data_IF_819438168059
#
_entry.id   IF_819438168059
#
_cell.length_a   1.000
_cell.length_b   1.000
_cell.length_c   1.000
_cell.angle_alpha   90.00
_cell.angle_beta   90.00
_cell.angle_gamma   90.00
#
_symmetry.space_group_name_H-M   'P 1'
#
loop_
_entity.id
_entity.type
_entity.pdbx_description
1 polymer ?
#
# COMPACT_ATOMS: atom_id res chain seq x y z
N UNK A 1 -15.98 19.74 7.49
CA UNK A 1 -17.11 20.07 6.38
C UNK A 1 -17.61 18.63 6.21
N UNK A 2 -19.10 18.38 6.16
CA UNK A 2 -19.64 17.42 5.88
C UNK A 2 -19.88 16.99 4.75
N UNK A 3 -19.87 15.66 4.19
CA UNK A 3 -20.51 15.51 2.56
C UNK A 3 -21.94 15.26 2.89
N UNK A 4 -22.92 15.93 2.26
CA UNK A 4 -24.23 16.43 2.73
C UNK A 4 -24.77 15.29 1.68
N UNK A 5 -24.56 15.13 0.49
CA UNK A 5 -24.89 13.96 -0.77
C UNK A 5 -24.92 13.18 0.18
N UNK A 6 -23.69 12.22 0.32
CA UNK A 6 -23.21 10.97 0.73
C UNK A 6 -24.20 10.47 2.21
N UNK A 7 -24.45 11.51 2.68
CA UNK A 7 -24.84 11.33 4.22
C UNK A 7 -26.30 11.88 3.96
N UNK A 8 -27.34 12.47 2.94
CA UNK A 8 -28.47 11.97 2.50
C UNK A 8 -28.66 11.48 1.44
N UNK A 9 -27.60 10.34 1.05
CA UNK A 9 -27.74 9.62 0.04
C UNK A 9 -28.14 10.32 -0.88
N UNK A 10 -27.67 11.06 -1.76
CA UNK A 10 -28.10 12.06 -2.59
C UNK A 10 -26.87 11.70 -3.40
N UNK A 11 -27.21 11.79 -4.96
CA UNK A 11 -26.18 12.63 -5.84
C UNK A 11 -26.17 13.93 -6.05
N UNK A 12 -24.35 14.45 -6.49
CA UNK A 12 -24.35 15.17 -6.94
C UNK A 12 -24.99 15.96 -7.89
N UNK A 13 -25.40 15.48 -8.75
CA UNK A 13 -26.53 15.86 -10.04
C UNK A 13 -27.89 15.80 -9.52
N UNK A 14 -28.31 15.35 -8.55
CA UNK A 14 -29.88 15.14 -7.83
C UNK A 14 -30.49 16.58 -7.75
N UNK A 15 -31.75 16.50 -8.61
CA UNK A 15 -32.79 17.25 -8.83
C UNK A 15 -33.06 18.12 -7.30
N UNK A 16 -33.81 19.00 -7.78
CA UNK A 16 -34.42 20.22 -6.49
C UNK A 16 -35.16 19.57 -5.78
N UNK A 17 -36.08 18.82 -6.62
CA UNK A 17 -36.90 17.67 -6.28
C UNK A 17 -36.93 16.54 -5.55
N UNK A 18 -35.67 15.98 -5.87
CA UNK A 18 -35.33 14.96 -4.79
C UNK A 18 -33.90 15.61 -3.35
N UNK A 19 -33.57 16.71 -3.68
CA UNK A 19 -32.88 16.97 -2.82
C UNK A 19 -33.86 17.31 -1.50
N UNK A 20 -35.29 18.04 -1.56
CA UNK A 20 -35.88 18.56 -0.89
C UNK A 20 -36.77 17.33 0.04
N UNK A 21 -37.06 16.36 -0.62
CA UNK A 21 -37.39 15.01 -0.49
C UNK A 21 -36.50 14.15 0.72
N UNK A 22 -35.30 14.53 0.23
CA UNK A 22 -34.20 13.35 1.34
C UNK A 22 -34.16 14.34 2.07
N UNK A 23 -33.63 15.57 2.27
CA UNK A 23 -33.80 16.86 3.99
C UNK A 23 -35.09 16.17 4.37
N UNK A 24 -36.64 16.60 3.69
CA UNK A 24 -37.98 16.14 4.43
C UNK A 24 -37.83 14.99 5.54
N UNK A 25 -37.24 13.68 4.83
CA UNK A 25 -37.27 12.27 5.62
C UNK A 25 -36.06 12.63 6.51
N UNK A 26 -34.80 12.88 6.42
CA UNK A 26 -33.59 13.03 7.46
C UNK A 26 -34.20 13.12 9.02
N UNK A 27 -33.65 12.19 9.65
CA UNK A 27 -34.25 12.24 11.17
C UNK A 27 -33.18 12.78 11.75
N UNK A 28 -32.47 13.47 11.53
CA UNK A 28 -31.11 13.87 11.89
C UNK A 28 -31.38 15.57 11.67
N UNK A 29 -31.88 16.33 12.81
CA UNK A 29 -32.30 17.57 12.89
C UNK A 29 -30.87 18.03 12.08
N UNK A 30 -29.75 18.17 13.05
CA UNK A 30 -28.48 18.76 12.68
C UNK A 30 -28.06 18.62 11.37
N UNK A 31 -27.89 17.37 10.48
CA UNK A 31 -27.93 16.93 8.91
C UNK A 31 -28.99 17.97 8.38
N UNK A 32 -30.26 17.66 8.78
CA UNK A 32 -31.55 18.10 7.90
C UNK A 32 -31.21 20.33 7.72
N UNK A 33 -30.72 20.83 9.07
CA UNK A 33 -30.37 21.90 8.74
C UNK A 33 -29.51 22.25 8.10
N UNK A 34 -28.09 21.97 8.40
CA UNK A 34 -27.14 21.90 7.21
C UNK A 34 -27.61 22.23 6.08
N UNK A 35 -28.04 20.81 5.66
CA UNK A 35 -28.78 20.97 4.49
C UNK A 35 -30.21 21.77 3.77
N UNK A 36 -30.71 21.80 4.54
CA UNK A 36 -31.23 23.40 4.03
C UNK A 36 -30.72 24.73 3.79
N UNK A 37 -29.95 25.01 5.13
CA UNK A 37 -29.29 25.96 4.70
C UNK A 37 -28.14 26.45 3.45
N UNK A 38 -27.94 25.29 2.94
CA UNK A 38 -26.53 25.29 2.20
C UNK A 38 -27.41 24.62 0.66
N UNK A 39 -28.20 23.97 0.61
CA UNK A 39 -28.97 22.65 -0.63
C UNK A 39 -30.32 23.51 -1.45
N UNK A 40 -30.78 24.36 -0.32
CA UNK A 40 -32.31 24.76 -0.86
C UNK A 40 -31.87 26.41 -1.67
N UNK A 41 -30.61 26.59 -1.73
CA UNK A 41 -30.51 28.30 -2.08
C UNK A 41 -29.66 28.23 -3.09
N UNK A 42 -29.52 27.99 -4.80
CA UNK A 42 -29.12 27.66 -5.44
C UNK A 42 -27.65 28.12 -5.68
N UNK A 43 -27.60 29.45 -4.71
CA UNK A 43 -26.51 30.33 -4.90
C UNK A 43 -25.21 29.61 -4.07
N UNK A 44 -26.20 29.28 -2.91
CA UNK A 44 -25.17 28.26 -1.72
C UNK A 44 -25.19 26.94 -2.29
N UNK A 45 -25.96 26.03 -2.64
CA UNK A 45 -25.53 25.02 -3.59
C UNK A 45 -24.32 25.06 -4.32
N UNK A 46 -24.29 25.95 -5.40
CA UNK A 46 -23.17 26.10 -6.43
C UNK A 46 -21.99 26.15 -5.76
N UNK A 47 -22.08 27.45 -4.24
CA UNK A 47 -20.99 27.24 -4.12
C UNK A 47 -19.87 25.72 -2.79
N UNK A 48 -21.06 24.79 -2.85
CA UNK A 48 -21.25 24.13 -1.36
C UNK A 48 -20.17 22.84 -2.82
N UNK A 49 -21.14 22.56 -3.65
CA UNK A 49 -20.52 21.77 -5.04
C UNK A 49 -18.86 21.77 -5.64
N UNK A 50 -18.62 23.39 -5.67
CA UNK A 50 -17.41 24.22 -5.52
C UNK A 50 -16.24 23.36 -4.69
N UNK A 51 -17.12 23.64 -3.24
CA UNK A 51 -15.76 23.14 -2.68
C UNK A 51 -15.76 21.47 -2.25
N UNK A 52 -17.15 20.95 -2.45
CA UNK A 52 -17.23 19.10 -2.75
C UNK A 52 -16.20 18.64 -3.24
N UNK A 53 -16.15 19.32 -4.79
CA UNK A 53 -15.36 18.83 -5.69
C UNK A 53 -14.21 19.15 -5.20
N UNK A 54 -13.61 20.43 -4.68
CA UNK A 54 -12.16 20.70 -4.54
C UNK A 54 -11.32 19.24 -3.30
N UNK A 55 -12.51 19.55 -2.22
CA UNK A 55 -12.38 18.23 -1.40
C UNK A 55 -12.38 16.66 -1.62
N UNK A 56 -13.28 16.55 -2.77
CA UNK A 56 -12.78 15.03 -3.61
C UNK A 56 -11.58 15.51 -4.21
N UNK A 57 -11.00 16.28 -4.98
CA UNK A 57 -10.33 16.20 -5.65
C UNK A 57 -8.68 15.68 -4.78
N UNK A 58 -8.74 16.98 -3.52
CA UNK A 58 -7.70 16.44 -2.41
C UNK A 58 -7.86 15.20 -1.82
N UNK A 59 -9.19 14.80 -1.70
CA UNK A 59 -8.92 13.56 -1.19
C UNK A 59 -8.39 12.49 -1.63
N UNK A 60 -8.42 12.16 -3.60
CA UNK A 60 -7.84 11.94 -4.63
C UNK A 60 -6.59 11.90 -4.38
N UNK A 61 -6.07 13.20 -4.54
CA UNK A 61 -4.49 13.47 -4.59
C UNK A 61 -4.09 12.96 -3.46
N UNK A 62 -4.52 12.86 -1.78
CA UNK A 62 -3.54 12.39 -0.79
C UNK A 62 -3.95 11.33 -0.67
N UNK A 63 -4.54 10.07 -1.29
CA UNK A 63 -5.13 8.76 -1.27
C UNK A 63 -3.48 8.10 -2.30
N UNK A 64 -3.41 8.87 -3.31
CA UNK A 64 -2.46 8.96 -4.65
C UNK A 64 -1.35 8.86 -4.13
N UNK A 65 -0.67 9.97 -3.18
CA UNK A 65 0.16 9.81 -2.50
C UNK A 65 0.35 9.14 -1.23
N UNK A 66 -0.38 8.21 -1.18
CA UNK A 66 -0.30 7.48 -0.01
C UNK A 66 -0.12 7.77 1.54
N UNK A 67 -0.24 9.54 1.08
CA UNK A 67 -0.67 10.04 2.90
C UNK A 67 -1.88 10.07 3.54
N UNK A 68 -1.40 8.31 4.41
CA UNK A 68 -3.07 8.52 5.31
C UNK A 68 -3.08 9.30 6.49
N UNK A 69 -4.05 9.64 6.85
CA UNK A 69 -4.58 10.49 8.33
C UNK A 69 -3.33 10.37 9.20
N UNK A 70 -2.53 10.76 9.69
CA UNK A 70 -2.11 11.10 10.86
C UNK A 70 -2.93 11.03 12.51
N UNK A 71 -2.11 10.94 13.53
CA UNK A 71 -3.26 10.79 14.88
C UNK A 71 -4.18 11.83 15.33
N UNK A 72 -4.43 13.02 14.54
CA UNK A 72 -5.14 13.59 14.84
C UNK A 72 -6.19 14.20 14.03
N UNK A 73 -6.09 13.72 12.83
CA UNK A 73 -7.42 13.53 12.22
C UNK A 73 -8.76 12.12 12.10
N UNK A 74 -8.89 12.29 13.01
CA UNK A 74 -10.14 11.36 13.70
C UNK A 74 -11.65 11.89 13.92
N UNK A 75 -12.43 10.92 12.97
CA UNK A 75 -13.75 11.29 13.17
C UNK A 75 -14.26 10.99 12.17
N UNK A 76 -16.22 10.94 12.74
CA UNK A 76 -17.17 10.44 11.64
C UNK A 76 -17.34 11.45 10.02
N UNK A 77 -16.94 12.25 10.58
CA UNK A 77 -16.82 13.76 9.51
C UNK A 77 -16.00 13.60 8.90
N UNK A 78 -14.56 13.38 9.17
CA UNK A 78 -13.37 13.42 8.92
C UNK A 78 -12.66 12.93 8.00
N UNK A 79 -13.34 11.33 7.45
CA UNK A 79 -13.94 10.09 7.04
C UNK A 79 -14.22 10.52 5.39
N UNK A 80 -15.72 11.78 5.71
CA UNK A 80 -16.50 11.70 4.57
C UNK A 80 -15.97 12.17 2.85
N UNK A 81 -14.42 12.77 2.61
CA UNK A 81 -13.63 12.76 1.67
C UNK A 81 -12.43 11.75 1.36
N UNK A 82 -12.44 11.02 2.40
CA UNK A 82 -11.30 9.90 2.75
C UNK A 82 -11.26 8.86 1.54
N UNK A 83 -10.70 8.81 0.59
CA UNK A 83 -10.81 7.52 -0.66
C UNK A 83 -9.89 6.41 -0.11
N UNK A 84 -10.17 5.36 0.14
CA UNK A 84 -8.73 4.37 0.52
C UNK A 84 -7.55 4.56 -0.14
N UNK A 85 -6.34 4.81 0.02
CA UNK A 85 -5.50 4.42 -0.63
C UNK A 85 -5.12 3.79 -1.80
N UNK A 86 -5.83 5.12 -3.11
CA UNK A 86 -5.94 4.01 -5.01
C UNK A 86 -5.05 3.02 -4.57
N UNK A 87 -5.00 1.46 -4.44
CA UNK A 87 -3.78 0.71 -4.64
C UNK A 87 -3.65 0.59 -5.81
N UNK A 88 -3.17 1.55 -6.92
CA UNK A 88 -2.33 1.30 -7.80
C UNK A 88 -0.85 1.00 -6.80
N UNK A 89 -1.19 -0.56 -6.97
CA UNK A 89 -0.21 -1.59 -7.22
C UNK A 89 -0.25 -1.28 -8.17
N UNK A 90 1.01 -0.89 -9.05
CA UNK A 90 2.23 -2.35 -9.70
C UNK A 90 3.23 -1.21 -10.23
N UNK A 91 4.22 -0.90 -9.12
CA UNK A 91 5.31 -0.85 -9.40
C UNK A 91 6.44 -1.20 -8.24
N UNK A 92 5.36 -1.10 -6.62
CA UNK A 92 6.20 -1.83 -5.34
C UNK A 92 6.02 -3.25 -5.82
N UNK A 93 4.73 -3.80 -6.02
CA UNK A 93 4.76 -5.41 -6.28
C UNK A 93 5.39 -5.83 -6.89
N UNK A 94 5.30 -5.12 -8.27
CA UNK A 94 6.55 -5.58 -9.72
C UNK A 94 7.91 -5.41 -9.11
N UNK A 95 8.37 -4.49 -8.38
CA UNK A 95 9.56 -4.14 -7.93
C UNK A 95 10.09 -5.60 -6.78
N UNK A 96 8.87 -5.82 -5.95
CA UNK A 96 9.12 -6.62 -4.70
C UNK A 96 9.38 -8.35 -5.65
N UNK A 97 8.57 -8.09 -6.76
CA UNK A 97 8.53 -9.95 -7.32
C UNK A 97 9.70 -9.89 -8.11
N UNK A 98 10.04 -9.06 -8.93
CA UNK A 98 11.81 -9.18 -9.56
C UNK A 98 12.97 -8.93 -8.71
N UNK A 99 12.53 -8.53 -7.23
CA UNK A 99 13.90 -8.37 -6.60
C UNK A 99 13.86 -10.39 -5.96
N UNK A 100 12.19 -10.61 -5.51
CA UNK A 100 12.26 -11.90 -5.02
C UNK A 100 12.67 -13.22 -5.91
N UNK A 101 12.20 -12.51 -7.21
CA UNK A 101 12.77 -13.73 -8.17
C UNK A 101 14.02 -13.58 -8.49
N UNK A 102 14.88 -12.36 -8.76
CA UNK A 102 16.13 -12.52 -8.51
C UNK A 102 17.21 -12.96 -7.16
N UNK A 103 16.33 -12.98 -6.24
CA UNK A 103 16.81 -13.44 -4.47
C UNK A 103 16.84 -15.22 -4.85
N UNK A 104 15.58 -15.49 -5.21
CA UNK A 104 15.40 -16.79 -5.34
C UNK A 104 16.11 -17.66 -6.43
N UNK A 105 16.70 -17.34 -7.26
CA UNK A 105 17.41 -17.82 -8.12
C UNK A 105 19.26 -17.71 -7.73
N UNK A 106 19.33 -17.06 -7.25
CA UNK A 106 20.73 -16.58 -6.31
C UNK A 106 20.81 -17.59 -5.40
N UNK A 107 19.57 -17.36 -4.52
CA UNK A 107 19.75 -18.67 -3.24
C UNK A 107 19.92 -20.15 -3.84
N UNK A 108 18.92 -20.48 -5.17
CA UNK A 108 18.91 -21.55 -5.33
C UNK A 108 20.52 -22.29 -6.11
N UNK A 109 21.28 -20.83 -7.20
CA UNK A 109 22.62 -21.10 -7.35
C UNK A 109 23.07 -21.47 -6.39
N UNK A 110 23.42 -20.86 -5.00
CA UNK A 110 24.06 -20.89 -3.74
C UNK A 110 23.89 -22.01 -2.58
N UNK A 111 22.53 -22.87 -3.10
CA UNK A 111 22.15 -23.57 -2.39
C UNK A 111 23.08 -24.78 -2.92
N UNK A 112 23.29 -24.74 -4.64
CA UNK A 112 23.84 -25.75 -5.48
C UNK A 112 25.16 -26.25 -5.37
N UNK A 113 25.82 -24.65 -4.91
CA UNK A 113 27.13 -24.63 -5.22
C UNK A 113 28.01 -25.10 -3.80
N UNK A 114 27.15 -24.36 -2.41
CA UNK A 114 27.33 -24.95 -0.84
C UNK A 114 28.12 -26.14 -0.68
N UNK A 115 27.30 -27.41 -1.43
CA UNK A 115 28.48 -28.80 -1.25
C UNK A 115 29.45 -29.36 -1.84
N UNK A 116 28.81 -28.57 -3.23
CA UNK A 116 30.44 -28.50 -3.67
C UNK A 116 31.71 -27.55 -3.30
N UNK A 117 31.34 -26.31 -2.62
CA UNK A 117 32.61 -25.88 -2.04
C UNK A 117 33.08 -27.24 -0.58
N UNK A 118 32.68 -27.51 0.04
CA UNK A 118 32.47 -28.73 0.87
C UNK A 118 33.36 -29.94 0.54
N UNK A 119 32.44 -30.10 -0.65
CA UNK A 119 33.58 -31.33 -1.77
C UNK A 119 34.88 -31.27 -1.66
N UNK A 120 35.01 -29.81 -2.54
CA UNK A 120 36.47 -29.21 -2.66
C UNK A 120 37.29 -29.20 -1.37
N UNK A 121 36.88 -28.31 -0.58
CA UNK A 121 37.25 -28.58 0.82
C UNK A 121 37.86 -29.70 1.98
N UNK A 122 37.29 -30.57 1.07
CA UNK A 122 37.49 -31.73 1.71
C UNK A 122 38.47 -32.61 1.08
N UNK A 123 38.07 -32.59 -0.36
CA UNK A 123 39.04 -33.53 -1.15
C UNK A 123 40.36 -32.49 -1.40
N UNK A 124 40.89 -30.98 -1.22
CA UNK A 124 42.14 -30.26 -0.73
C UNK A 124 42.23 -30.88 0.30
N UNK A 125 42.01 -30.89 1.36
CA UNK A 125 42.69 -31.56 2.87
C UNK A 125 43.07 -32.89 3.08
N UNK A 126 42.49 -34.03 2.31
CA UNK A 126 42.75 -35.40 2.13
C UNK A 126 43.68 -35.20 1.41
N UNK A 127 43.96 -34.82 0.09
CA UNK A 127 45.04 -34.68 -1.10
C UNK A 127 46.44 -34.22 0.30
N UNK A 128 46.21 -32.90 0.58
CA UNK A 128 47.78 -33.03 1.04
C UNK A 128 48.20 -33.23 2.42
N UNK A 129 46.83 -34.67 2.40
CA UNK A 129 47.14 -35.29 3.75
C UNK A 129 47.46 -36.32 3.44
N UNK A 130 47.16 -37.03 2.15
CA UNK A 130 47.94 -38.30 1.35
C UNK A 130 48.92 -37.96 1.27
N UNK A 131 50.07 -36.93 0.42
CA UNK A 131 50.91 -36.51 0.36
C UNK A 131 52.48 -36.31 1.01
N UNK A 132 51.63 -35.47 2.29
CA UNK A 132 52.60 -36.15 3.33
C UNK A 132 52.84 -36.68 4.00
N UNK A 133 51.85 -37.67 4.39
CA UNK A 133 52.14 -39.15 4.65
C UNK A 133 52.52 -40.36 4.09
N UNK A 134 52.65 -40.06 2.31
CA UNK A 134 53.01 -40.42 1.56
C UNK A 134 54.81 -40.22 1.64
N UNK A 135 54.98 -38.48 1.49
CA UNK A 135 56.93 -38.38 1.63
C UNK A 135 56.99 -38.69 3.21
N UNK A 136 56.52 -38.74 4.21
CA UNK A 136 56.66 -39.21 5.32
C UNK A 136 57.57 -40.79 5.58
N UNK A 137 56.87 -41.46 4.88
CA UNK A 137 56.50 -43.43 4.85
C UNK A 137 58.24 -42.96 4.11
N UNK A 138 57.92 -42.44 2.89
CA UNK A 138 59.31 -42.44 1.76
C UNK A 138 60.52 -42.36 2.40
N UNK A 139 60.29 -41.14 3.12
CA UNK A 139 61.96 -40.44 4.35
C UNK A 139 61.85 -41.95 5.16
N UNK A 140 60.92 -42.07 5.51
CA UNK A 140 61.48 -43.26 7.08
C UNK A 140 62.14 -44.42 6.50
N UNK A 141 61.43 -44.79 4.62
CA UNK A 141 62.53 -46.33 4.52
C UNK A 141 63.29 -45.95 3.41
N UNK A 142 63.95 -44.84 3.75
CA UNK A 142 65.45 -44.22 2.70
C UNK A 142 66.49 -44.14 3.38
N UNK A 143 66.29 -44.21 4.92
CA UNK A 143 67.26 -44.11 6.40
C UNK A 143 67.60 -45.51 6.96
#
# INVERSE_FOLDING_TARGET
MRDLYQRLSLSSAASEHDIQNAVERCQNSALRQDAETVLAVNAHREAYDTLHQTLNDIGCLRARLGLTHGAHWQGDVANDFSLPPDHAISRHDELVDRVSNAVSLYNRWRRWRGPWLLVAMFATGAGIGIVVGFALCLGLAAG
#
